data_IF_391934449406
#
_entry.id   IF_391934449406
#
_cell.length_a   1.000
_cell.length_b   1.000
_cell.length_c   1.000
_cell.angle_alpha   90.00
_cell.angle_beta   90.00
_cell.angle_gamma   90.00
#
_symmetry.space_group_name_H-M   'P 1'
#
loop_
_entity.id
_entity.type
_entity.pdbx_description
1 polymer ?
#
# COMPACT_ATOMS: atom_id res chain seq x y z
N UNK A 1 -8.40 -54.17 -15.17
CA UNK A 1 -7.54 -52.87 -14.28
C UNK A 1 -8.71 -51.40 -14.62
N UNK A 2 -9.34 -51.36 -13.49
CA UNK A 2 -9.94 -49.68 -13.68
C UNK A 2 -9.29 -49.51 -12.71
N UNK A 3 -8.26 -48.30 -13.39
CA UNK A 3 -7.82 -46.91 -12.64
C UNK A 3 -8.62 -45.69 -12.45
N UNK A 4 -8.67 -45.58 -11.08
CA UNK A 4 -9.86 -44.86 -10.54
C UNK A 4 -8.92 -43.15 -10.70
N UNK A 5 -9.21 -42.25 -10.92
CA UNK A 5 -8.93 -40.71 -11.31
C UNK A 5 -9.17 -40.39 -9.65
N UNK A 6 -8.69 -40.60 -8.43
CA UNK A 6 -9.86 -39.55 -7.72
C UNK A 6 -8.99 -37.90 -8.12
N UNK A 7 -10.08 -37.16 -7.93
CA UNK A 7 -10.30 -35.86 -8.24
C UNK A 7 -9.23 -35.03 -7.13
N UNK A 8 -8.40 -33.91 -7.85
CA UNK A 8 -7.17 -33.30 -7.06
C UNK A 8 -8.20 -32.33 -6.73
N UNK A 9 -8.56 -31.97 -5.35
CA UNK A 9 -9.15 -30.85 -4.91
C UNK A 9 -8.20 -29.32 -5.07
N UNK A 10 -8.57 -28.90 -5.87
CA UNK A 10 -8.58 -27.46 -6.84
C UNK A 10 -8.64 -26.54 -5.55
N UNK A 11 -8.03 -26.20 -4.56
CA UNK A 11 -7.66 -25.19 -3.45
C UNK A 11 -8.04 -23.95 -4.14
N UNK A 12 -9.44 -23.43 -4.67
CA UNK A 12 -9.23 -22.20 -5.07
C UNK A 12 -8.55 -21.12 -3.76
N UNK A 13 -7.09 -20.96 -3.86
CA UNK A 13 -6.46 -19.81 -2.88
C UNK A 13 -7.47 -18.65 -3.74
N UNK A 14 -7.75 -17.88 -2.62
CA UNK A 14 -8.63 -16.49 -2.89
C UNK A 14 -7.50 -15.67 -3.10
N UNK A 15 -7.45 -15.48 -3.92
CA UNK A 15 -5.99 -14.48 -4.05
C UNK A 15 -5.95 -13.17 -3.55
N UNK A 16 -4.90 -13.43 -2.65
CA UNK A 16 -4.49 -12.89 -1.28
C UNK A 16 -4.13 -11.40 -2.16
N UNK A 17 -4.98 -10.42 -2.18
CA UNK A 17 -4.73 -9.29 -2.95
C UNK A 17 -3.70 -8.92 -2.65
N UNK A 18 -2.58 -8.54 -3.16
CA UNK A 18 -0.77 -8.46 -3.21
C UNK A 18 -0.70 -6.58 -2.79
N UNK A 19 0.05 -6.44 -1.89
CA UNK A 19 0.61 -5.26 -1.45
C UNK A 19 1.94 -5.04 -2.57
N UNK A 20 1.56 -3.78 -2.92
CA UNK A 20 3.09 -3.48 -4.44
C UNK A 20 3.35 -2.44 -4.04
N UNK A 21 4.84 -2.79 -3.57
CA UNK A 21 5.48 -1.49 -2.97
C UNK A 21 5.70 -0.62 -4.17
N UNK A 22 5.85 0.88 -4.34
CA UNK A 22 6.28 1.72 -4.90
C UNK A 22 7.27 1.45 -5.73
N UNK A 23 7.99 1.74 -6.71
CA UNK A 23 9.25 1.75 -7.97
C UNK A 23 10.68 2.63 -6.79
N UNK A 24 11.59 1.74 -6.65
CA UNK A 24 12.59 1.80 -5.48
C UNK A 24 12.69 1.84 -3.77
N UNK A 25 11.04 1.43 -3.06
CA UNK A 25 11.10 1.05 -2.25
C UNK A 25 11.27 -0.80 -1.87
N UNK A 26 11.61 -0.65 -0.88
CA UNK A 26 11.48 -2.24 -0.15
C UNK A 26 10.58 -3.19 -0.66
N UNK A 27 11.00 -4.51 -1.23
CA UNK A 27 10.47 -5.42 -1.55
C UNK A 27 9.32 -6.01 0.08
N UNK A 28 8.30 -6.49 -0.10
CA UNK A 28 7.60 -6.99 0.89
C UNK A 28 8.22 -8.45 1.54
N UNK A 29 9.03 -8.91 1.09
CA UNK A 29 10.36 -9.97 0.95
C UNK A 29 11.66 -9.43 1.99
N UNK A 30 11.70 -8.32 1.39
CA UNK A 30 13.05 -7.68 2.15
C UNK A 30 12.69 -7.02 3.27
N UNK A 31 11.60 -6.95 3.50
CA UNK A 31 11.38 -6.51 5.23
C UNK A 31 10.54 -7.42 5.56
N UNK A 32 10.42 -9.24 5.06
CA UNK A 32 10.46 -10.02 5.49
C UNK A 32 8.49 -10.18 6.70
N UNK A 33 7.65 -8.85 5.59
CA UNK A 33 6.28 -9.59 5.65
C UNK A 33 6.00 -9.79 4.74
N UNK A 34 4.44 -10.05 4.74
CA UNK A 34 3.66 -11.19 3.70
C UNK A 34 2.28 -10.12 3.45
N UNK A 35 1.77 -9.53 2.67
CA UNK A 35 0.65 -8.80 2.18
C UNK A 35 -0.85 -9.64 3.32
N UNK A 36 -1.00 -10.73 3.75
CA UNK A 36 -1.84 -10.86 4.88
C UNK A 36 -1.62 -10.36 6.15
N UNK A 37 -0.33 -10.25 6.27
CA UNK A 37 -0.09 -9.86 7.12
C UNK A 37 -0.44 -7.87 7.45
N UNK A 38 -0.20 -7.12 6.50
CA UNK A 38 -0.79 -6.06 6.08
C UNK A 38 -2.08 -6.08 6.51
N UNK A 39 -2.72 -7.00 5.53
CA UNK A 39 -3.88 -6.65 5.65
C UNK A 39 -4.98 -7.11 7.53
N UNK A 40 -4.16 -7.99 7.68
CA UNK A 40 -5.01 -8.15 9.13
C UNK A 40 -4.53 -6.86 10.07
N UNK A 41 -3.18 -6.19 9.77
CA UNK A 41 -3.10 -4.88 10.58
C UNK A 41 -4.43 -4.11 11.03
N UNK A 42 -4.88 -3.43 11.70
CA UNK A 42 -5.73 -2.18 11.74
C UNK A 42 -5.58 -1.04 11.32
N UNK A 43 -6.60 -0.64 11.20
CA UNK A 43 -6.32 0.76 10.96
C UNK A 43 -5.54 1.86 11.89
N UNK A 44 -5.13 2.75 10.84
CA UNK A 44 -4.00 3.84 11.90
C UNK A 44 -4.94 4.50 13.34
N UNK A 45 -4.43 4.38 14.03
CA UNK A 45 -5.13 5.05 15.09
C UNK A 45 -4.95 6.84 14.94
N UNK A 46 -6.43 7.73 15.16
CA UNK A 46 -5.97 9.09 14.93
C UNK A 46 -4.98 9.33 15.71
N UNK A 47 -3.86 10.38 15.19
CA UNK A 47 -2.80 11.10 16.01
C UNK A 47 -3.81 11.89 15.95
N UNK A 48 -3.67 12.76 17.35
CA UNK A 48 -3.68 14.01 17.61
C UNK A 48 -2.97 15.16 16.88
N UNK A 49 -1.62 14.74 16.75
CA UNK A 49 -0.23 15.51 16.45
C UNK A 49 -0.55 16.27 15.11
N UNK A 50 -0.50 17.61 15.04
CA UNK A 50 -0.23 18.72 14.34
C UNK A 50 0.41 18.46 13.18
N UNK A 51 0.62 17.65 12.15
CA UNK A 51 0.24 17.27 10.95
C UNK A 51 -1.52 17.31 9.81
N UNK A 52 -1.74 17.57 10.68
CA UNK A 52 -3.25 18.22 10.59
C UNK A 52 -3.45 19.56 10.72
N UNK A 53 -2.38 20.39 11.07
CA UNK A 53 -2.90 21.82 11.12
C UNK A 53 -2.43 22.33 9.61
N UNK A 54 -1.58 21.45 8.93
CA UNK A 54 -0.76 21.87 7.68
C UNK A 54 -1.43 20.90 6.58
N UNK A 55 -2.08 20.20 6.51
CA UNK A 55 -3.96 20.00 5.66
C UNK A 55 -5.07 20.24 5.68
N UNK A 56 -5.81 20.78 5.35
CA UNK A 56 -7.67 20.70 5.52
C UNK A 56 -7.32 19.30 5.08
N UNK A 57 -7.53 18.63 5.43
CA UNK A 57 -7.92 17.43 5.34
C UNK A 57 -9.45 17.28 4.86
N UNK A 58 -9.60 17.03 3.10
CA UNK A 58 -10.71 17.28 2.46
C UNK A 58 -10.85 15.47 2.48
N UNK A 59 -12.22 15.43 2.04
CA UNK A 59 -12.49 14.22 0.97
C UNK A 59 -11.94 14.53 -0.15
N UNK A 60 -11.37 13.86 -0.75
CA UNK A 60 -10.84 13.72 -2.23
C UNK A 60 -11.95 13.36 -3.20
N UNK A 61 -11.74 13.66 -4.38
CA UNK A 61 -12.58 13.18 -5.49
C UNK A 61 -12.62 11.77 -5.48
N UNK A 62 -11.49 10.72 -5.28
CA UNK A 62 -11.02 9.09 -5.61
C UNK A 62 -11.59 8.75 -4.69
N UNK A 63 -12.45 7.40 -5.11
CA UNK A 63 -12.68 6.84 -3.96
C UNK A 63 -12.27 5.11 -4.24
N UNK A 64 -11.79 4.36 -3.47
CA UNK A 64 -11.86 2.47 -3.43
C UNK A 64 -11.46 2.15 -2.02
N UNK A 65 -11.03 0.99 -2.48
CA UNK A 65 -11.66 0.14 -0.99
C UNK A 65 -10.69 0.69 0.33
N UNK A 66 -11.61 0.98 1.58
CA UNK A 66 -10.63 1.58 2.76
C UNK A 66 -9.40 0.42 3.02
N UNK A 67 -9.85 -0.66 2.73
CA UNK A 67 -8.91 -2.19 3.05
C UNK A 67 -7.44 -2.06 2.57
N UNK A 68 -8.08 -1.69 1.16
CA UNK A 68 -6.83 -1.76 0.23
C UNK A 68 -6.36 -0.30 0.97
N UNK A 69 -6.21 0.61 1.23
CA UNK A 69 -5.58 1.88 1.40
C UNK A 69 -4.91 1.45 3.06
N UNK A 70 -5.66 1.03 4.43
CA UNK A 70 -5.15 0.70 5.15
C UNK A 70 -3.70 -0.38 5.14
N UNK A 71 -4.05 -1.49 4.34
CA UNK A 71 -2.72 -2.31 3.44
C UNK A 71 -1.30 -1.61 3.25
N UNK A 72 -1.83 -0.78 2.18
CA UNK A 72 -1.06 0.29 2.12
C UNK A 72 -0.32 1.32 2.92
N UNK A 73 -0.81 1.70 3.26
CA UNK A 73 -0.39 2.53 4.95
C UNK A 73 0.41 1.73 5.73
N UNK A 74 -0.09 0.30 6.18
CA UNK A 74 0.56 -0.43 7.03
C UNK A 74 2.25 -0.76 6.37
N UNK A 75 2.39 -0.74 5.04
CA UNK A 75 3.07 -0.69 4.41
C UNK A 75 4.11 0.30 4.20
N UNK A 76 3.87 1.60 4.48
CA UNK A 76 4.71 2.59 4.39
C UNK A 76 4.99 2.36 5.88
N UNK A 77 4.40 2.63 6.63
CA UNK A 77 4.38 2.60 8.00
C UNK A 77 5.80 1.62 8.48
N UNK A 78 5.88 0.30 7.86
CA UNK A 78 7.02 -0.88 8.32
C UNK A 78 8.27 -0.46 7.53
N UNK A 79 8.33 0.64 6.80
CA UNK A 79 9.21 1.10 6.48
C UNK A 79 9.98 1.85 7.33
N UNK A 80 9.54 2.09 8.77
CA UNK A 80 9.91 2.77 9.72
C UNK A 80 11.04 3.89 9.48
N UNK A 81 12.27 3.51 9.72
CA UNK A 81 12.95 4.72 9.47
C UNK A 81 14.09 5.07 8.47
N UNK A 82 13.55 3.63 7.45
CA UNK A 82 13.98 3.73 5.70
C UNK A 82 14.02 4.92 4.85
N UNK A 83 14.86 5.69 4.51
CA UNK A 83 14.37 6.68 3.35
C UNK A 83 13.27 6.51 2.70
N UNK A 84 12.59 7.07 2.64
CA UNK A 84 11.33 6.98 1.69
C UNK A 84 10.72 8.15 1.31
N UNK A 85 10.76 8.74 -0.11
CA UNK A 85 10.54 10.11 -0.31
C UNK A 85 10.09 10.00 -1.68
N UNK A 86 9.72 11.17 -1.99
CA UNK A 86 9.61 11.31 -3.70
C UNK A 86 11.15 12.41 -3.83
N UNK A 87 11.80 11.40 -5.33
CA UNK A 87 12.72 12.23 -5.05
C UNK A 87 12.59 13.47 -6.42
N UNK A 88 13.51 14.31 -5.80
CA UNK A 88 13.41 16.10 -6.39
C UNK A 88 13.54 15.72 -8.24
N UNK A 89 13.71 15.26 -8.80
CA UNK A 89 13.17 15.20 -9.88
C UNK A 89 11.99 14.81 -10.32
N UNK A 90 11.22 14.08 -9.47
CA UNK A 90 9.73 13.87 -9.51
C UNK A 90 8.64 14.29 -8.70
N UNK A 91 7.77 14.69 -9.71
CA UNK A 91 6.61 15.38 -8.99
C UNK A 91 5.66 14.97 -7.49
N UNK A 92 5.78 13.35 -8.17
CA UNK A 92 4.94 12.49 -7.39
C UNK A 92 5.46 11.19 -7.93
N UNK A 93 5.57 10.26 -7.13
CA UNK A 93 5.22 8.83 -7.08
C UNK A 93 4.38 8.17 -6.96
N UNK A 94 4.19 7.06 -7.38
CA UNK A 94 3.60 5.96 -6.53
C UNK A 94 4.59 5.02 -5.03
N UNK A 95 3.56 5.25 -4.27
CA UNK A 95 4.29 4.90 -3.11
C UNK A 95 4.41 3.07 -2.55
N UNK A 96 2.42 2.72 -2.74
CA UNK A 96 1.94 1.57 -3.14
C UNK A 96 1.01 1.25 -3.86
N UNK A 97 1.20 0.04 -4.32
CA UNK A 97 -0.17 0.06 -4.67
C UNK A 97 -1.27 -1.54 -3.92
N UNK A 98 -2.31 -1.52 -4.07
CA UNK A 98 -2.80 -2.38 -3.37
C UNK A 98 -4.64 -2.53 -3.94
N UNK A 99 -4.77 -3.44 -4.88
CA UNK A 99 -5.74 -3.63 -5.80
C UNK A 99 -6.09 -2.50 -6.59
N UNK A 100 -7.57 -1.68 -5.71
CA UNK A 100 -8.05 -0.96 -6.25
C UNK A 100 -7.73 0.84 -5.98
N UNK A 101 -6.23 0.70 -4.81
CA UNK A 101 -5.90 1.76 -4.22
C UNK A 101 -4.65 2.03 -5.07
N UNK A 102 -4.92 2.94 -5.11
CA UNK A 102 -2.82 3.76 -5.24
C UNK A 102 -2.59 4.81 -4.71
N UNK A 103 -1.63 4.78 -3.55
CA UNK A 103 -1.29 5.92 -2.61
C UNK A 103 0.43 6.33 -3.33
N UNK A 104 -0.06 7.74 -3.32
CA UNK A 104 1.26 8.51 -4.51
C UNK A 104 1.52 9.57 -3.17
N UNK A 105 3.00 10.10 -3.18
CA UNK A 105 3.87 11.02 -2.43
C UNK A 105 4.20 12.28 -3.37
N UNK A 106 3.60 13.10 -2.68
CA UNK A 106 3.70 14.85 -3.63
C UNK A 106 5.44 15.25 -2.96
N UNK A 107 6.49 15.93 -3.60
CA UNK A 107 7.51 17.03 -3.18
C UNK A 107 6.68 18.21 -2.72
N UNK A 108 7.18 18.37 -1.97
CA UNK A 108 6.67 19.99 -1.33
C UNK A 108 7.49 21.40 -1.81
N UNK A 109 8.31 20.79 -2.98
CA UNK A 109 9.02 21.85 -3.68
C UNK A 109 9.25 21.72 -5.22
N UNK A 110 8.32 20.85 -5.52
CA UNK A 110 7.84 20.75 -7.15
C UNK A 110 7.12 21.80 -7.85
N UNK A 111 7.36 22.56 -8.05
CA UNK A 111 6.63 23.79 -8.46
C UNK A 111 6.58 23.80 -9.47
N UNK A 112 4.85 23.34 -9.84
CA UNK A 112 4.09 22.92 -11.16
C UNK A 112 2.91 23.07 -11.09
N UNK A 113 2.04 24.09 -10.23
CA UNK A 113 0.90 24.27 -11.02
C UNK A 113 1.32 25.23 -12.28
N UNK A 114 0.42 24.79 -13.50
CA UNK A 114 0.28 24.97 -14.73
C UNK A 114 1.31 24.61 -15.70
#
# INVERSE_FOLDING_TARGET
>A
MLVSAAPAAVEVRAEVLEVIPGPGLPSLESLGITSEYLFSLGAPEPSGDEMSILTDSTCGTNYGSVNNAIACYNYLKNLGKQNCGVPDSQRSIIMCTAGDIRIEGFGIGASSWW
#
